data_IF_253923307450
#
_entry.id   IF_253923307450
#
_cell.length_a   1.000
_cell.length_b   1.000
_cell.length_c   1.000
_cell.angle_alpha   90.00
_cell.angle_beta   90.00
_cell.angle_gamma   90.00
#
_symmetry.space_group_name_H-M   'P 1'
#
loop_
_entity.id
_entity.type
_entity.pdbx_description
1 polymer ?
#
# COMPACT_ATOMS: atom_id res chain seq x y z
N UNK A 1 3.72 19.52 14.90
CA UNK A 1 3.46 18.31 14.55
C UNK A 1 2.78 17.89 15.98
N UNK A 2 1.57 17.86 15.88
CA UNK A 2 1.18 16.91 17.51
C UNK A 2 1.35 15.77 17.59
N UNK A 3 2.24 15.01 18.32
CA UNK A 3 2.70 13.76 18.78
C UNK A 3 1.22 12.80 19.10
N UNK A 4 1.21 11.72 19.04
CA UNK A 4 0.10 10.77 19.02
C UNK A 4 0.48 10.61 20.38
N UNK A 5 -0.88 9.91 21.69
CA UNK A 5 -0.76 8.53 21.97
C UNK A 5 -1.23 7.50 21.95
N UNK A 6 -0.23 6.04 21.89
CA UNK A 6 -1.16 4.97 22.23
C UNK A 6 -1.21 4.11 23.20
N UNK A 7 -2.08 3.95 23.19
CA UNK A 7 -2.18 2.74 24.88
C UNK A 7 -1.06 2.73 25.54
N UNK A 8 0.31 1.74 24.98
CA UNK A 8 1.54 2.21 25.66
C UNK A 8 1.78 3.87 26.34
N UNK A 9 2.08 4.76 25.29
CA UNK A 9 2.35 5.86 25.94
C UNK A 9 1.33 6.23 27.43
N UNK A 10 -0.02 5.83 27.26
CA UNK A 10 -0.66 6.36 28.27
C UNK A 10 0.18 6.15 29.87
N UNK A 11 -0.04 4.35 29.73
CA UNK A 11 0.62 3.76 30.63
C UNK A 11 1.94 4.42 30.62
N UNK A 12 2.78 4.84 30.30
CA UNK A 12 3.97 5.05 30.19
C UNK A 12 4.49 6.67 31.41
N UNK A 13 3.19 7.13 30.67
CA UNK A 13 3.43 8.54 31.24
C UNK A 13 1.67 8.67 32.42
N UNK A 14 1.64 7.69 33.26
CA UNK A 14 0.62 7.69 34.26
C UNK A 14 0.93 8.13 35.59
N UNK A 15 2.42 8.19 35.50
CA UNK A 15 2.82 8.40 36.97
C UNK A 15 3.85 9.71 36.65
N UNK A 16 3.28 10.30 35.83
CA UNK A 16 3.99 12.39 35.61
C UNK A 16 2.71 12.82 35.64
N UNK A 17 3.16 14.22 36.04
CA UNK A 17 2.20 15.28 36.35
C UNK A 17 1.43 15.35 34.95
N UNK A 18 0.44 16.45 35.20
CA UNK A 18 0.01 16.72 33.65
C UNK A 18 0.91 17.55 33.12
N UNK A 19 1.19 18.55 33.54
CA UNK A 19 2.01 19.50 33.05
C UNK A 19 3.71 19.01 32.25
N UNK A 20 4.12 18.19 32.99
CA UNK A 20 5.29 17.56 32.59
C UNK A 20 4.78 16.39 31.38
N UNK A 21 3.74 15.54 31.71
CA UNK A 21 3.25 14.77 30.36
C UNK A 21 3.26 15.52 29.21
N UNK A 22 2.55 16.87 29.23
CA UNK A 22 2.11 17.44 28.03
C UNK A 22 3.57 17.71 27.21
N UNK A 23 4.57 18.08 28.20
CA UNK A 23 6.18 18.85 27.74
C UNK A 23 6.87 17.82 27.20
N UNK A 24 6.76 16.54 27.86
CA UNK A 24 7.25 14.97 27.19
C UNK A 24 6.61 14.44 25.63
N UNK A 25 5.72 14.37 26.00
CA UNK A 25 4.26 14.43 24.72
C UNK A 25 5.19 15.09 23.50
N UNK A 26 5.06 16.53 23.61
CA UNK A 26 5.56 17.37 22.67
C UNK A 26 7.06 17.38 22.25
N UNK A 27 7.75 17.14 23.05
CA UNK A 27 8.86 16.64 23.06
C UNK A 27 9.34 15.22 22.45
N UNK A 28 9.23 14.66 23.30
CA UNK A 28 9.90 13.33 23.47
C UNK A 28 9.39 12.05 22.97
N UNK A 29 7.79 11.91 22.95
CA UNK A 29 6.64 11.26 22.29
C UNK A 29 7.57 10.73 21.14
N UNK A 30 7.41 9.04 21.03
CA UNK A 30 7.85 7.86 20.25
C UNK A 30 7.29 7.75 18.94
N UNK A 31 6.08 8.24 19.09
CA UNK A 31 4.72 8.36 18.26
C UNK A 31 4.83 9.73 17.20
N UNK A 32 5.29 9.76 16.41
CA UNK A 32 5.34 11.06 15.42
C UNK A 32 5.32 10.36 14.05
N UNK A 33 3.43 10.95 13.33
CA UNK A 33 3.64 10.44 11.71
C UNK A 33 4.29 11.38 11.02
N UNK A 34 5.08 11.40 10.74
CA UNK A 34 5.77 12.10 9.71
C UNK A 34 4.45 12.36 8.76
N UNK A 35 4.27 11.42 8.14
CA UNK A 35 2.67 12.10 6.98
C UNK A 35 1.74 11.18 7.70
N UNK A 36 0.31 11.88 7.57
CA UNK A 36 -0.67 10.89 7.98
C UNK A 36 -0.85 10.30 6.18
N UNK A 37 -1.20 9.25 6.84
CA UNK A 37 -1.75 7.96 5.16
C UNK A 37 -2.12 8.36 4.25
N UNK A 38 -2.88 8.21 3.19
CA UNK A 38 -3.73 8.92 2.83
C UNK A 38 -4.85 7.68 3.24
N UNK A 39 -6.70 8.07 3.21
CA UNK A 39 -7.57 7.05 3.41
C UNK A 39 -7.63 6.09 2.18
N UNK A 40 -7.91 5.06 2.31
CA UNK A 40 -8.23 4.51 1.62
C UNK A 40 -9.08 4.40 0.16
N UNK A 41 -8.82 4.52 -0.91
CA UNK A 41 -9.65 5.30 -1.97
C UNK A 41 -11.26 4.48 -2.58
N UNK A 42 -12.22 5.29 -2.29
CA UNK A 42 -13.15 4.90 -2.54
C UNK A 42 -13.06 3.37 -3.79
N UNK A 43 -14.10 2.56 -3.08
CA UNK A 43 -14.45 1.36 -3.54
C UNK A 43 -13.35 0.67 -3.53
N UNK A 44 -12.37 0.61 -2.74
CA UNK A 44 -10.46 -0.25 -2.74
C UNK A 44 -11.44 -1.42 -1.74
N UNK A 45 -12.29 -1.82 -0.93
CA UNK A 45 -12.54 -2.76 0.28
C UNK A 45 -14.06 -3.28 -0.57
N UNK A 46 -14.54 -2.97 -1.54
CA UNK A 46 -15.83 -3.72 -2.02
C UNK A 46 -15.08 -4.71 -2.67
N UNK A 47 -15.75 -6.13 -2.06
CA UNK A 47 -16.24 -7.45 -2.38
C UNK A 47 -16.48 -7.93 -3.20
N UNK A 48 -16.45 -7.76 -4.21
CA UNK A 48 -16.71 -8.34 -5.85
C UNK A 48 -16.40 -7.59 -7.51
N UNK A 49 -16.33 -8.23 -7.93
CA UNK A 49 -15.97 -7.47 -9.62
C UNK A 49 -17.39 -6.38 -9.77
N UNK A 50 -16.96 -5.05 -10.21
CA UNK A 50 -18.28 -4.10 -10.42
C UNK A 50 -18.45 -4.40 -11.99
N UNK A 51 -19.46 -3.93 -12.13
CA UNK A 51 -20.22 -4.02 -13.52
C UNK A 51 -19.39 -3.33 -14.70
N UNK A 52 -19.56 -3.79 -15.48
CA UNK A 52 -19.54 -2.76 -16.82
C UNK A 52 -19.38 -1.89 -16.70
N UNK A 53 -20.82 -1.04 -16.38
CA UNK A 53 -21.44 -0.27 -16.65
C UNK A 53 -20.72 0.59 -15.31
N UNK A 54 -20.72 -0.04 -14.12
CA UNK A 54 -19.71 0.84 -13.05
C UNK A 54 -18.15 1.24 -12.90
N UNK A 55 -17.82 0.10 -13.63
CA UNK A 55 -16.54 0.35 -14.88
C UNK A 55 -16.50 1.60 -15.09
N UNK A 56 -17.07 2.05 -15.88
CA UNK A 56 -17.29 3.44 -16.87
C UNK A 56 -17.49 4.48 -15.74
N UNK A 57 -18.64 4.46 -15.38
CA UNK A 57 -19.18 5.38 -14.45
C UNK A 57 -17.66 5.76 -13.41
N UNK A 58 -17.00 4.64 -12.75
CA UNK A 58 -15.49 4.90 -12.06
C UNK A 58 -14.36 5.53 -12.82
N UNK A 59 -14.75 5.51 -14.40
CA UNK A 59 -13.37 5.64 -15.03
C UNK A 59 -12.64 4.38 -15.44
N UNK A 60 -12.52 3.05 -14.71
CA UNK A 60 -11.63 2.08 -15.08
C UNK A 60 -11.42 1.77 -16.16
N UNK A 61 -13.00 2.12 -17.14
CA UNK A 61 -12.86 1.78 -18.35
C UNK A 61 -13.00 3.23 -19.15
N UNK A 62 -12.21 3.35 -20.53
CA UNK A 62 -12.05 4.62 -20.96
C UNK A 62 -12.74 4.05 -22.31
N UNK A 63 -13.97 4.73 -22.81
CA UNK A 63 -14.62 4.42 -23.98
C UNK A 63 -13.70 5.17 -25.13
N UNK A 64 -12.52 5.04 -25.07
CA UNK A 64 -11.13 5.31 -26.29
C UNK A 64 -12.06 4.79 -27.86
N UNK A 65 -12.32 6.34 -28.31
CA UNK A 65 -12.88 6.59 -29.76
C UNK A 65 -11.50 6.07 -30.77
N UNK A 66 -10.07 6.58 -30.40
CA UNK A 66 -9.17 5.92 -31.48
C UNK A 66 -8.48 4.67 -30.66
N UNK A 67 -8.37 4.18 -32.05
CA UNK A 67 -7.55 2.63 -32.06
C UNK A 67 -6.28 2.93 -30.78
N UNK A 68 -5.99 1.09 -30.01
CA UNK A 68 -5.40 1.34 -29.04
C UNK A 68 -4.09 1.35 -29.33
N UNK A 69 -2.85 2.16 -28.41
CA UNK A 69 -1.61 2.13 -29.58
C UNK A 69 -0.84 0.41 -29.45
N UNK A 70 -0.45 0.94 -31.09
CA UNK A 70 0.04 -0.95 -31.70
C UNK A 70 0.81 -1.48 -30.41
N UNK A 71 0.63 -2.56 -29.48
CA UNK A 71 1.48 -3.22 -28.70
C UNK A 71 2.55 -3.83 -29.79
N UNK A 72 3.90 -3.35 -29.52
CA UNK A 72 4.98 -3.64 -30.19
C UNK A 72 5.16 -5.05 -29.99
N UNK A 73 4.64 -5.95 -31.04
CA UNK A 73 5.15 -7.21 -30.65
C UNK A 73 6.65 -7.59 -30.61
N UNK A 74 6.97 -7.86 -29.31
CA UNK A 74 8.40 -8.28 -29.21
C UNK A 74 9.00 -9.01 -30.52
N UNK A 75 9.71 -8.62 -30.84
CA UNK A 75 10.76 -8.71 -31.59
C UNK A 75 11.80 -10.43 -31.51
N UNK A 76 12.20 -10.32 -30.17
CA UNK A 76 13.23 -11.04 -29.81
C UNK A 76 12.49 -12.55 -28.93
N UNK A 77 12.60 -13.65 -29.45
CA UNK A 77 12.32 -14.79 -28.66
C UNK A 77 12.69 -14.72 -27.38
N UNK A 78 12.34 -15.57 -26.24
CA UNK A 78 12.23 -15.42 -25.03
C UNK A 78 13.66 -16.00 -24.91
N UNK A 79 15.01 -15.86 -23.84
CA UNK A 79 15.95 -16.39 -23.42
C UNK A 79 16.05 -17.04 -22.27
N UNK A 80 15.53 -18.32 -22.12
CA UNK A 80 15.20 -19.29 -20.82
C UNK A 80 16.92 -19.16 -20.39
N UNK A 81 17.40 -18.85 -19.21
CA UNK A 81 17.85 -18.90 -18.72
C UNK A 81 18.45 -19.88 -17.20
N UNK A 82 17.19 -20.44 -17.40
CA UNK A 82 17.19 -21.76 -16.52
C UNK A 82 17.43 -23.50 -17.10
N UNK A 83 18.72 -23.90 -16.55
CA UNK A 83 19.25 -25.00 -17.09
C UNK A 83 17.94 -26.43 -16.41
N UNK A 84 17.76 -26.99 -17.09
CA UNK A 84 16.59 -28.45 -16.57
C UNK A 84 17.74 -29.06 -15.19
N UNK A 85 17.34 -29.18 -14.25
CA UNK A 85 17.81 -30.08 -13.41
C UNK A 85 17.83 -31.55 -14.03
N UNK A 86 19.40 -32.03 -14.14
CA UNK A 86 19.26 -33.18 -14.59
C UNK A 86 19.32 -34.10 -13.86
N UNK A 87 18.29 -35.32 -14.27
CA UNK A 87 17.79 -36.58 -13.13
C UNK A 87 19.11 -37.25 -13.07
N UNK A 88 19.51 -37.21 -11.59
CA UNK A 88 20.12 -38.09 -10.45
C UNK A 88 19.71 -39.25 -10.83
N UNK A 89 20.08 -39.98 -11.40
CA UNK A 89 20.34 -41.60 -11.34
C UNK A 89 20.93 -42.17 -10.25
N UNK A 90 20.22 -42.58 -8.82
CA UNK A 90 20.48 -43.15 -7.79
C UNK A 90 21.16 -44.53 -8.48
N UNK A 91 22.41 -44.64 -8.29
CA UNK A 91 22.97 -45.93 -8.16
C UNK A 91 22.94 -46.52 -6.32
#
# INVERSE_FOLDING_TARGET
MTGHTCKECEIYYADLPEEERQKKLSSCSRHRFRYIPPNTPENFWEVGFPSTQTCVDRGYIKEETAPPPQRSRRRRPYNAVFSPKGKQQRT
#
